data_IF_189712049882
#
_entry.id   IF_189712049882
#
_cell.length_a   1.000
_cell.length_b   1.000
_cell.length_c   1.000
_cell.angle_alpha   90.00
_cell.angle_beta   90.00
_cell.angle_gamma   90.00
#
_symmetry.space_group_name_H-M   'P 1'
#
loop_
_entity.id
_entity.type
_entity.pdbx_description
1 polymer ?
#
# COMPACT_ATOMS: atom_id res chain seq x y z
N UNK A 1 25.02 -8.68 -6.58
CA UNK A 1 23.93 -7.78 -7.33
C UNK A 1 24.16 -6.34 -7.23
N UNK A 2 23.78 -5.33 -8.16
CA UNK A 2 24.18 -4.19 -7.99
C UNK A 2 22.64 -3.40 -6.87
N UNK A 3 23.22 -2.90 -6.39
CA UNK A 3 21.93 -1.84 -5.76
C UNK A 3 20.57 -1.60 -5.92
N UNK A 4 20.62 -1.59 -7.45
CA UNK A 4 19.12 -1.37 -8.31
C UNK A 4 18.48 -2.67 -8.04
N UNK A 5 19.06 -3.54 -8.24
CA UNK A 5 18.47 -4.81 -8.08
C UNK A 5 18.02 -5.54 -7.01
N UNK A 6 18.58 -4.84 -6.19
CA UNK A 6 18.55 -4.98 -4.37
C UNK A 6 17.09 -4.26 -4.06
N UNK A 7 16.80 -2.76 -4.56
CA UNK A 7 15.80 -1.74 -4.20
C UNK A 7 14.96 -2.78 -5.36
N UNK A 8 15.27 -3.33 -6.08
CA UNK A 8 13.96 -3.95 -7.03
C UNK A 8 13.06 -5.18 -6.51
N UNK A 9 14.06 -5.60 -5.68
CA UNK A 9 13.91 -6.67 -5.30
C UNK A 9 12.72 -6.52 -3.91
N UNK A 10 13.42 -5.97 -2.69
CA UNK A 10 12.31 -5.18 -2.13
C UNK A 10 11.36 -4.59 -2.51
N UNK A 11 11.00 -3.68 -3.20
CA UNK A 11 9.86 -3.18 -3.99
C UNK A 11 8.97 -4.67 -4.72
N UNK A 12 9.60 -5.33 -5.41
CA UNK A 12 8.43 -6.39 -5.70
C UNK A 12 7.81 -7.03 -4.55
N UNK A 13 8.60 -7.30 -3.23
CA UNK A 13 8.40 -8.13 -2.49
C UNK A 13 7.72 -7.51 -1.49
N UNK A 14 7.54 -6.47 -1.51
CA UNK A 14 6.43 -5.69 -0.15
C UNK A 14 4.94 -5.32 -1.41
N UNK A 15 5.22 -5.18 -2.80
CA UNK A 15 4.44 -4.86 -4.02
C UNK A 15 3.62 -5.87 -3.93
N UNK A 16 3.53 -7.27 -3.21
CA UNK A 16 3.49 -8.88 -3.27
C UNK A 16 2.65 -9.06 -2.25
N UNK A 17 2.99 -8.25 -0.94
CA UNK A 17 2.28 -8.23 0.37
C UNK A 17 1.00 -7.41 0.38
N UNK A 18 0.35 -8.21 0.34
CA UNK A 18 -1.30 -6.88 0.15
C UNK A 18 -1.20 -6.02 2.09
N UNK A 19 -1.61 -4.70 1.95
CA UNK A 19 -1.34 -3.81 2.85
C UNK A 19 -2.43 -2.44 2.51
N UNK A 20 -3.73 -2.58 2.19
CA UNK A 20 -4.73 -1.84 2.55
C UNK A 20 -4.72 -0.95 3.75
N UNK A 21 -4.36 0.11 4.37
CA UNK A 21 -4.83 0.98 5.55
C UNK A 21 -5.73 0.12 6.65
N UNK A 22 -4.94 -0.05 7.78
CA UNK A 22 -5.24 -1.11 8.63
C UNK A 22 -5.07 -2.58 8.54
N UNK A 23 -4.47 -2.75 7.61
CA UNK A 23 -3.92 -4.75 7.08
C UNK A 23 -2.53 -4.62 7.25
N UNK A 24 -1.89 -3.69 7.88
CA UNK A 24 -0.60 -3.83 7.56
C UNK A 24 0.67 -4.56 8.10
N UNK A 25 0.18 -5.62 9.11
CA UNK A 25 0.61 -6.49 10.21
C UNK A 25 2.06 -7.10 8.80
N UNK A 26 1.72 -7.81 7.72
CA UNK A 26 2.44 -8.45 7.37
C UNK A 26 3.35 -7.85 6.70
N UNK A 27 3.52 -6.84 5.88
CA UNK A 27 4.05 -5.58 4.94
C UNK A 27 5.33 -5.38 6.00
N UNK A 28 4.91 -5.21 7.64
CA UNK A 28 5.36 -4.70 8.18
C UNK A 28 6.52 -5.22 9.09
N UNK A 29 5.66 -6.75 9.55
CA UNK A 29 6.92 -7.70 9.27
C UNK A 29 8.49 -8.24 8.66
N UNK A 30 7.79 -8.05 7.21
CA UNK A 30 8.79 -8.32 6.32
C UNK A 30 9.97 -7.55 6.48
N UNK A 31 9.53 -5.76 6.36
CA UNK A 31 9.95 -4.30 6.61
C UNK A 31 11.02 -5.03 8.31
N UNK A 32 10.91 -5.29 9.52
CA UNK A 32 11.17 -5.21 10.39
C UNK A 32 12.26 -6.45 10.29
N UNK A 33 11.92 -7.23 9.31
CA UNK A 33 12.91 -8.51 9.16
C UNK A 33 14.04 -8.44 8.51
N UNK A 34 13.49 -7.74 7.43
CA UNK A 34 14.80 -6.69 6.61
C UNK A 34 15.75 -6.32 6.93
N UNK A 35 15.34 -5.24 7.82
CA UNK A 35 15.90 -4.49 9.17
C UNK A 35 17.15 -5.17 9.68
N UNK A 36 16.48 -6.14 10.62
CA UNK A 36 17.39 -7.00 11.53
C UNK A 36 18.61 -7.45 10.48
N UNK A 37 17.83 -7.96 9.30
CA UNK A 37 19.09 -9.07 8.57
C UNK A 37 20.23 -8.08 7.65
N UNK A 38 20.32 -6.66 7.84
CA UNK A 38 20.26 -5.59 7.54
C UNK A 38 21.32 -4.81 8.78
N UNK A 39 21.43 -5.43 9.80
CA UNK A 39 21.79 -5.31 11.26
C UNK A 39 21.41 -3.82 12.24
N UNK A 40 20.09 -3.37 11.55
CA UNK A 40 19.37 -2.10 12.58
C UNK A 40 18.38 -2.50 13.29
N UNK A 41 18.31 -2.28 14.74
CA UNK A 41 17.40 -2.26 15.49
C UNK A 41 16.40 -1.43 15.22
N UNK A 42 15.27 -1.86 15.64
CA UNK A 42 13.80 -1.66 15.34
C UNK A 42 13.13 -1.59 16.35
N UNK A 43 11.77 -0.80 16.65
CA UNK A 43 11.10 -0.76 17.03
C UNK A 43 9.52 -0.43 16.64
N UNK A 44 8.47 -1.27 16.86
CA UNK A 44 7.03 -0.99 16.52
C UNK A 44 6.14 -0.17 17.48
N UNK A 45 5.74 0.54 17.51
CA UNK A 45 4.84 1.91 17.64
C UNK A 45 3.36 1.58 17.95
N UNK A 46 2.32 1.74 18.96
CA UNK A 46 1.01 1.49 19.46
C UNK A 46 0.25 0.91 17.92
N UNK A 47 0.52 2.15 17.13
CA UNK A 47 -0.29 2.16 15.83
C UNK A 47 0.00 1.17 14.57
N UNK A 48 1.13 0.46 15.04
CA UNK A 48 2.15 -0.70 14.16
C UNK A 48 3.09 0.14 13.11
N UNK A 49 3.54 1.59 13.53
CA UNK A 49 4.31 1.74 12.46
C UNK A 49 5.87 1.49 12.80
N UNK A 50 6.87 1.02 12.19
CA UNK A 50 8.02 0.44 11.90
C UNK A 50 9.06 1.81 12.57
N UNK A 51 9.85 2.00 13.28
CA UNK A 51 10.78 2.98 13.70
C UNK A 51 11.87 2.20 13.51
N UNK A 52 13.22 2.22 12.40
CA UNK A 52 14.18 1.04 12.17
C UNK A 52 15.58 2.67 12.65
N UNK A 53 16.36 2.28 13.75
CA UNK A 53 17.59 2.97 13.84
C UNK A 53 18.62 2.95 13.41
N UNK A 54 19.05 4.19 13.30
CA UNK A 54 20.67 3.86 12.78
C UNK A 54 21.77 5.20 13.53
N UNK A 55 22.92 4.40 14.14
CA UNK A 55 23.77 5.72 15.29
C UNK A 55 24.47 6.59 14.20
N UNK A 56 24.63 7.55 14.60
CA UNK A 56 25.44 8.69 13.96
C UNK A 56 26.27 8.77 14.94
N UNK A 57 27.12 9.65 14.71
CA UNK A 57 28.45 10.51 15.32
C UNK A 57 28.02 11.44 16.47
N UNK A 58 27.30 12.29 16.21
CA UNK A 58 26.45 12.95 17.55
C UNK A 58 24.52 12.96 17.71
N UNK A 59 23.98 13.64 18.53
CA UNK A 59 23.00 13.27 19.18
C UNK A 59 22.11 13.82 18.54
N UNK A 60 22.09 14.59 17.46
CA UNK A 60 20.75 15.08 16.55
C UNK A 60 20.26 13.80 15.95
N UNK A 61 19.00 14.09 15.56
CA UNK A 61 18.54 12.78 14.72
C UNK A 61 17.71 13.15 13.53
N UNK A 62 17.89 13.15 12.46
CA UNK A 62 16.80 13.43 11.20
C UNK A 62 15.68 12.19 11.09
N UNK A 63 14.77 12.27 10.91
CA UNK A 63 13.78 11.30 10.65
C UNK A 63 13.69 11.36 9.41
N UNK A 64 13.49 9.77 8.45
CA UNK A 64 12.65 9.62 7.40
C UNK A 64 11.77 8.87 7.43
N UNK A 65 10.55 9.62 6.72
CA UNK A 65 9.25 8.96 6.62
C UNK A 65 8.75 8.85 5.20
N UNK A 66 8.21 7.44 5.52
CA UNK A 66 7.98 7.03 3.90
C UNK A 66 6.61 5.83 4.68
N UNK A 67 5.58 5.40 3.69
CA UNK A 67 4.51 4.62 3.91
C UNK A 67 4.52 3.43 3.23
N UNK A 68 3.46 2.56 3.63
CA UNK A 68 3.69 0.75 3.37
C UNK A 68 1.75 0.94 3.50
N UNK A 69 0.99 1.54 4.00
CA UNK A 69 -0.05 1.32 3.44
C UNK A 69 -0.57 2.05 2.34
N UNK A 70 -1.79 1.05 1.86
CA UNK A 70 -2.02 1.25 0.14
C UNK A 70 -3.58 1.82 0.14
N UNK A 71 -4.29 2.47 -0.42
CA UNK A 71 -5.31 2.15 -1.13
C UNK A 71 -5.72 0.78 -1.16
N UNK A 72 -7.50 0.57 -0.53
CA UNK A 72 -8.06 -0.69 -0.69
C UNK A 72 -9.67 -0.49 -0.92
N UNK A 73 -10.37 -1.48 -0.50
CA UNK A 73 -11.72 -1.62 0.00
C UNK A 73 -12.20 -2.14 0.87
N UNK A 74 -13.31 -2.47 1.74
CA UNK A 74 -13.58 -2.67 2.22
C UNK A 74 -15.35 -3.47 2.35
N UNK A 75 -15.84 -4.56 2.70
CA UNK A 75 -16.78 -5.30 2.58
C UNK A 75 -17.84 -4.48 3.43
N UNK A 76 -18.74 -4.18 2.93
CA UNK A 76 -20.15 -2.98 3.43
C UNK A 76 -21.15 -3.98 4.01
N UNK A 77 -21.54 -4.95 2.81
CA UNK A 77 -22.28 -5.50 3.10
C UNK A 77 -22.44 -6.69 1.52
N UNK A 78 -22.95 -7.67 2.12
CA UNK A 78 -23.29 -9.34 1.55
C UNK A 78 -24.45 -8.95 0.83
N UNK A 79 -24.87 -9.07 -0.70
CA UNK A 79 -26.11 -8.92 -1.27
C UNK A 79 -26.69 -10.02 -1.44
N UNK A 80 -28.09 -10.11 -1.67
CA UNK A 80 -28.66 -11.79 -1.84
C UNK A 80 -28.21 -12.17 -3.09
N UNK A 81 -28.00 -11.72 -4.08
CA UNK A 81 -27.37 -12.66 -5.01
C UNK A 81 -26.31 -13.30 -4.61
N UNK A 82 -25.25 -13.02 -4.05
CA UNK A 82 -23.49 -13.46 -3.34
C UNK A 82 -22.97 -12.61 -3.90
N UNK A 83 -22.92 -11.13 -4.34
CA UNK A 83 -22.33 -10.57 -4.70
C UNK A 83 -22.01 -9.29 -3.34
N UNK A 84 -20.98 -8.45 -3.24
CA UNK A 84 -20.29 -7.73 -2.44
C UNK A 84 -20.47 -6.46 -2.48
N UNK A 85 -21.32 -5.55 -1.70
CA UNK A 85 -21.04 -3.96 -1.33
C UNK A 85 -20.08 -3.77 -0.67
N UNK A 86 -18.93 -2.78 -1.36
CA UNK A 86 -17.72 -1.92 -0.63
C UNK A 86 -17.80 -0.26 -0.17
N UNK A 87 -16.98 -0.07 0.38
CA UNK A 87 -16.78 0.95 0.75
C UNK A 87 -15.25 1.50 0.71
N UNK A 88 -14.43 2.43 -0.10
CA UNK A 88 -13.52 2.70 -0.13
C UNK A 88 -12.76 2.77 1.77
N UNK A 89 -11.10 2.38 1.64
CA UNK A 89 -9.88 2.61 2.55
C UNK A 89 -9.52 3.20 2.08
N UNK A 90 -9.23 4.93 2.46
CA UNK A 90 -8.81 5.98 1.39
C UNK A 90 -9.16 6.55 0.47
N UNK A 91 -8.71 7.09 -0.55
CA UNK A 91 -9.31 7.52 -1.72
C UNK A 91 -8.95 6.98 -2.82
N UNK A 92 -8.98 5.69 -3.05
CA UNK A 92 -8.96 5.30 -4.60
C UNK A 92 -9.98 5.79 -5.54
N UNK A 93 -9.37 5.96 -6.90
CA UNK A 93 -10.34 6.65 -7.75
C UNK A 93 -11.10 5.82 -8.33
N UNK A 94 -12.46 5.07 -7.86
CA UNK A 94 -13.06 4.22 -7.99
C UNK A 94 -13.75 3.84 -9.83
N UNK A 95 -13.49 4.87 -10.88
CA UNK A 95 -14.01 4.69 -11.70
C UNK A 95 -12.38 3.91 -12.63
N UNK A 96 -11.83 4.12 -11.96
CA UNK A 96 -10.52 3.01 -12.67
C UNK A 96 -10.21 1.55 -12.02
N UNK A 97 -11.26 1.32 -11.07
CA UNK A 97 -11.33 0.07 -10.63
C UNK A 97 -12.21 -0.96 -11.29
N UNK A 98 -13.17 0.08 -12.49
CA UNK A 98 -14.40 -1.04 -13.41
C UNK A 98 -13.15 -2.21 -13.94
N UNK A 99 -13.49 -3.75 -13.90
CA UNK A 99 -12.85 -4.73 -14.29
C UNK A 99 -11.67 -5.15 -13.58
N UNK A 100 -10.97 -4.68 -12.58
CA UNK A 100 -9.73 -4.86 -11.68
C UNK A 100 -10.16 -6.02 -10.77
N UNK A 101 -9.33 -6.50 -10.96
CA UNK A 101 -8.93 -8.03 -9.72
C UNK A 101 -8.87 -7.72 -8.47
N UNK A 102 -9.47 -8.52 -7.18
CA UNK A 102 -9.05 -8.01 -5.63
C UNK A 102 -9.30 -9.38 -5.02
N UNK A 103 -8.73 -9.67 -4.38
CA UNK A 103 -8.57 -10.47 -3.09
C UNK A 103 -9.60 -9.62 -2.05
N UNK A 104 -10.26 -10.99 -1.52
CA UNK A 104 -11.37 -10.32 0.01
C UNK A 104 -10.69 -11.81 1.11
N UNK A 105 -10.06 -10.71 2.17
CA UNK A 105 -9.21 -11.44 3.11
C UNK A 105 -10.46 -11.52 4.24
N UNK A 106 -10.31 -12.77 4.89
CA UNK A 106 -11.24 -13.16 6.12
C UNK A 106 -11.05 -12.55 7.26
N UNK A 107 -11.57 -12.66 8.15
CA UNK A 107 -11.01 -12.04 9.66
C UNK A 107 -10.06 -13.90 10.26
N UNK A 108 -10.08 -14.82 9.60
CA UNK A 108 -9.47 -16.38 9.39
C UNK A 108 -8.30 -16.04 8.86
N UNK A 109 -8.02 -14.76 8.01
CA UNK A 109 -6.92 -15.16 6.99
C UNK A 109 -7.38 -15.77 5.89
N UNK A 110 -8.56 -16.17 5.86
CA UNK A 110 -8.80 -16.97 4.21
C UNK A 110 -8.80 -15.75 3.03
N UNK A 111 -8.06 -16.68 1.86
CA UNK A 111 -7.74 -14.94 0.80
C UNK A 111 -8.55 -15.90 -0.36
N UNK A 112 -9.73 -15.03 -0.71
CA UNK A 112 -10.60 -15.55 -2.30
C UNK A 112 -10.66 -14.11 -3.11
N UNK A 113 -10.48 -14.78 -4.18
CA UNK A 113 -10.24 -13.80 -5.31
C UNK A 113 -11.90 -13.08 -5.72
N UNK A 114 -11.45 -11.92 -6.40
CA UNK A 114 -12.73 -11.29 -7.06
C UNK A 114 -12.23 -10.58 -7.62
N UNK A 115 -13.14 -9.99 -8.93
CA UNK A 115 -13.69 -8.64 -9.53
C UNK A 115 -14.30 -8.21 -9.30
N UNK A 116 -13.90 -6.56 -9.29
CA UNK A 116 -14.71 -5.04 -9.53
C UNK A 116 -15.64 -5.27 -10.57
N UNK A 117 -16.72 -4.72 -10.80
CA UNK A 117 -17.30 -4.71 -11.71
C UNK A 117 -18.54 -3.47 -11.22
N UNK A 118 -19.11 -2.61 -12.66
CA UNK A 118 -20.29 -1.87 -12.58
C UNK A 118 -21.20 -2.50 -12.64
N UNK A 119 -22.30 -2.40 -11.96
CA UNK A 119 -23.72 -2.72 -11.88
C UNK A 119 -24.56 -2.90 -13.12
N UNK A 120 -24.18 -2.12 -13.91
CA UNK A 120 -24.40 -2.03 -15.87
C UNK A 120 -23.06 -2.71 -16.24
N UNK A 121 -22.51 -3.71 -16.55
CA UNK A 121 -21.34 -4.26 -16.88
C UNK A 121 -21.48 -4.45 -18.24
N UNK A 122 -22.77 -4.70 -19.04
CA UNK A 122 -22.87 -5.04 -20.57
C UNK A 122 -23.79 -3.96 -21.11
N UNK A 123 -23.12 -3.50 -22.23
CA UNK A 123 -24.17 -2.18 -23.10
C UNK A 123 -25.00 -2.75 -24.11
N UNK A 124 -24.77 -4.53 -24.25
CA UNK A 124 -25.95 -5.26 -24.90
C UNK A 124 -27.28 -5.25 -23.82
N UNK A 125 -27.28 -5.26 -23.04
CA UNK A 125 -28.50 -5.65 -21.27
C UNK A 125 -28.83 -3.82 -21.12
N UNK A 126 -27.92 -3.58 -20.17
CA UNK A 126 -27.67 -2.31 -20.13
C UNK A 126 -28.25 -1.12 -20.78
N UNK A 127 -28.91 0.06 -20.69
CA UNK A 127 -28.85 0.79 -21.57
C UNK A 127 -27.68 2.09 -21.08
N UNK A 128 -27.56 2.46 -19.46
CA UNK A 128 -26.82 3.43 -18.79
C UNK A 128 -25.23 2.37 -19.04
N UNK A 129 -24.90 1.18 -19.53
CA UNK A 129 -23.63 0.82 -19.48
C UNK A 129 -21.93 1.93 -19.31
N UNK A 130 -22.87 2.84 -20.09
CA UNK A 130 -21.72 4.21 -20.67
C UNK A 130 -21.86 4.49 -20.27
N UNK A 131 -22.52 5.22 -19.01
CA UNK A 131 -23.18 6.48 -18.44
C UNK A 131 -23.20 6.19 -16.59
N UNK A 132 -23.66 5.36 -16.89
CA UNK A 132 -23.36 5.11 -15.09
C UNK A 132 -22.24 5.58 -14.35
N UNK A 133 -22.41 6.17 -13.22
CA UNK A 133 -20.96 6.68 -12.50
C UNK A 133 -20.30 5.50 -11.60
N UNK A 134 -19.52 5.63 -12.08
CA UNK A 134 -18.71 4.31 -11.34
C UNK A 134 -18.51 4.88 -9.82
N UNK A 135 -19.30 4.32 -8.65
CA UNK A 135 -18.94 4.49 -7.57
C UNK A 135 -19.25 3.10 -6.41
N UNK A 136 -19.08 3.33 -5.32
CA UNK A 136 -19.37 2.66 -4.10
C UNK A 136 -20.88 2.04 -4.01
N UNK A 137 -21.72 2.75 -4.72
CA UNK A 137 -23.06 2.67 -4.93
C UNK A 137 -23.67 1.48 -5.82
N UNK A 138 -22.56 2.16 -7.01
CA UNK A 138 -23.58 1.53 -8.29
C UNK A 138 -22.25 0.61 -8.93
N UNK A 139 -21.20 -0.11 -7.91
CA UNK A 139 -20.39 -1.13 -8.15
C UNK A 139 -20.46 -2.40 -7.54
N UNK A 140 -19.80 -3.70 -7.35
CA UNK A 140 -20.10 -4.43 -6.61
C UNK A 140 -18.69 -5.36 -6.95
N UNK A 141 -18.72 -5.95 -5.78
CA UNK A 141 -17.40 -7.16 -5.93
C UNK A 141 -18.28 -8.83 -6.39
N UNK A 142 -17.60 -9.36 -7.40
CA UNK A 142 -18.36 -10.96 -7.78
C UNK A 142 -17.25 -11.70 -7.54
N UNK A 143 -17.44 -12.61 -6.72
CA UNK A 143 -16.05 -13.62 -6.54
C UNK A 143 -15.98 -14.58 -6.49
N UNK A 144 -14.73 -14.82 -6.91
CA UNK A 144 -14.31 -16.45 -7.49
C UNK A 144 -14.78 -17.56 -7.31
N UNK A 145 -16.10 -17.92 -6.69
CA UNK A 145 -16.38 -19.03 -6.02
C UNK A 145 -17.97 -19.29 -6.93
N UNK A 146 -18.22 -20.21 -6.29
CA UNK A 146 -19.83 -20.63 -6.50
C UNK A 146 -20.55 -20.51 -5.59
N UNK A 147 -21.17 -19.24 -5.78
CA UNK A 147 -22.08 -18.46 -4.42
C UNK A 147 -23.14 -18.07 -5.01
N UNK A 148 -24.28 -18.31 -4.76
CA UNK A 148 -25.93 -17.61 -5.19
C UNK A 148 -26.29 -16.86 -4.60
N UNK A 149 -26.36 -16.79 -3.22
CA UNK A 149 -26.90 -16.48 -2.23
C UNK A 149 -26.17 -15.65 -1.32
N UNK A 150 -26.39 -14.66 0.06
CA UNK A 150 -25.66 -14.15 1.31
C UNK A 150 -25.42 -15.23 1.83
N UNK A 151 -26.19 -16.35 2.28
CA UNK A 151 -25.69 -17.67 2.87
C UNK A 151 -24.83 -18.51 2.33
N UNK A 152 -24.42 -18.50 1.14
CA UNK A 152 -23.44 -19.38 0.56
C UNK A 152 -22.11 -18.46 0.54
N UNK A 153 -22.01 -17.16 0.55
CA UNK A 153 -20.74 -16.30 0.70
C UNK A 153 -20.52 -15.92 2.52
N UNK A 154 -21.66 -16.44 3.13
CA UNK A 154 -21.06 -16.30 4.47
C UNK A 154 -20.67 -17.89 5.03
N UNK A 155 -21.23 -18.43 4.36
CA UNK A 155 -20.38 -20.54 4.56
C UNK A 155 -18.61 -20.12 4.37
N UNK A 156 -18.90 -19.40 3.42
CA UNK A 156 -16.97 -18.93 3.16
C UNK A 156 -16.21 -18.14 3.99
N UNK A 157 -16.68 -17.56 5.31
CA UNK A 157 -16.36 -17.13 6.13
C UNK A 157 -16.21 -15.12 5.97
N UNK A 158 -16.81 -14.61 5.05
CA UNK A 158 -16.82 -13.55 4.56
C UNK A 158 -17.61 -12.82 5.13
N UNK A 159 -17.20 -11.86 5.63
CA UNK A 159 -18.36 -10.79 6.50
C UNK A 159 -18.00 -9.02 6.37
N UNK A 160 -18.61 -8.37 7.05
CA UNK A 160 -18.62 -6.94 6.81
C UNK A 160 -17.19 -6.66 7.71
N UNK A 161 -16.88 -5.69 7.08
CA UNK A 161 -15.49 -5.14 7.37
C UNK A 161 -14.24 -5.89 7.01
N UNK A 162 -14.55 -6.93 6.58
CA UNK A 162 -13.46 -7.86 5.56
C UNK A 162 -12.64 -7.10 5.01
N UNK A 163 -11.34 -6.80 4.68
CA UNK A 163 -10.38 -6.21 4.13
C UNK A 163 -10.16 -6.55 2.15
N UNK A 164 -10.32 -5.85 1.26
CA UNK A 164 -10.25 -6.08 -0.24
C UNK A 164 -9.25 -5.67 -0.38
N UNK A 165 -8.52 -6.16 -1.00
CA UNK A 165 -7.05 -5.89 -1.38
C UNK A 165 -7.09 -5.68 -3.14
N UNK A 166 -6.94 -4.35 -3.52
CA UNK A 166 -6.80 -4.12 -5.33
C UNK A 166 -5.58 -4.90 -5.92
N UNK A 167 -5.59 -5.73 -6.81
CA UNK A 167 -4.22 -5.86 -7.31
C UNK A 167 -3.44 -4.94 -7.83
N UNK A 168 -1.99 -5.33 -7.56
CA UNK A 168 -1.00 -4.53 -7.91
C UNK A 168 -0.79 -4.54 -9.57
N UNK A 169 -0.60 -5.43 -9.95
CA UNK A 169 -0.42 -5.43 -11.36
C UNK A 169 1.08 -5.02 -11.38
N UNK A 170 1.72 -5.80 -10.62
CA UNK A 170 3.68 -5.38 -10.89
C UNK A 170 4.30 -5.96 -12.03
N UNK A 171 4.72 -5.04 -12.87
CA UNK A 171 5.67 -5.40 -13.86
C UNK A 171 6.89 -4.30 -13.78
N UNK A 172 7.48 -5.49 -14.31
CA UNK A 172 9.18 -4.85 -14.36
C UNK A 172 9.86 -4.97 -15.76
N UNK A 173 9.97 -4.36 -16.52
CA UNK A 173 10.46 -4.61 -18.00
C UNK A 173 11.97 -4.69 -18.00
N UNK A 174 12.62 -5.64 -18.54
CA UNK A 174 13.93 -5.80 -19.14
C UNK A 174 14.64 -4.62 -19.46
N UNK A 175 13.72 -3.32 -20.15
CA UNK A 175 14.15 -1.86 -20.23
C UNK A 175 14.73 -1.02 -19.08
N UNK A 176 13.60 -1.62 -17.36
CA UNK A 176 14.08 -1.09 -16.34
C UNK A 176 12.62 -0.30 -16.25
N UNK A 177 11.73 -0.21 -17.54
CA UNK A 177 10.45 0.17 -16.64
C UNK A 177 9.70 -0.60 -15.90
N UNK A 178 9.27 0.26 -14.34
CA UNK A 178 8.12 -0.30 -13.39
C UNK A 178 6.79 0.40 -13.57
N UNK A 179 6.17 -0.05 -13.51
CA UNK A 179 4.65 0.12 -13.63
C UNK A 179 3.63 -0.87 -12.42
N UNK A 180 3.16 -0.26 -11.37
CA UNK A 180 2.38 -0.71 -10.75
C UNK A 180 1.42 -0.23 -9.82
N UNK A 181 -0.04 -0.57 -9.43
CA UNK A 181 -0.35 0.12 -8.33
C UNK A 181 -0.07 0.53 -7.32
N UNK A 182 -0.05 1.32 -6.42
CA UNK A 182 0.76 1.41 -4.96
C UNK A 182 2.43 1.90 -4.87
N UNK A 183 2.32 2.23 -6.37
CA UNK A 183 4.33 2.74 -5.61
C UNK A 183 4.04 3.83 -4.95
N UNK A 184 3.52 4.95 -4.89
CA UNK A 184 3.26 5.54 -3.80
C UNK A 184 2.63 4.70 -2.58
N UNK A 185 2.89 4.39 -1.77
CA UNK A 185 4.30 5.12 -1.66
C UNK A 185 5.81 3.68 -0.99
N UNK A 186 5.30 2.69 -1.60
CA UNK A 186 5.76 1.60 -1.44
C UNK A 186 7.17 1.63 -2.26
N UNK A 187 7.17 2.35 -3.22
CA UNK A 187 8.41 2.83 -3.79
C UNK A 187 9.37 3.48 -3.10
N UNK A 188 9.09 4.43 -2.13
CA UNK A 188 10.17 5.43 -1.59
C UNK A 188 10.58 4.95 -0.22
N UNK A 189 9.62 4.06 0.45
CA UNK A 189 10.01 2.13 1.31
C UNK A 189 11.46 1.59 0.70
N UNK A 190 11.17 1.04 -0.25
CA UNK A 190 12.28 0.19 -1.58
C UNK A 190 13.91 0.99 -1.23
N UNK A 191 13.30 2.49 -1.58
CA UNK A 191 14.98 3.58 -1.74
C UNK A 191 15.05 3.77 -0.61
N UNK A 192 14.35 3.82 0.78
CA UNK A 192 14.72 3.94 2.12
C UNK A 192 15.80 2.59 2.52
N UNK A 193 15.05 1.39 2.20
CA UNK A 193 16.27 -0.20 2.21
C UNK A 193 17.17 -0.19 1.54
N UNK A 194 17.23 0.50 0.51
CA UNK A 194 18.45 0.68 -0.31
C UNK A 194 19.79 1.87 0.75
N UNK A 195 18.72 2.75 0.88
CA UNK A 195 19.67 3.58 1.94
C UNK A 195 19.95 2.75 3.19
N UNK A 196 19.47 2.33 3.87
CA UNK A 196 19.97 1.40 4.77
C UNK A 196 20.80 0.21 4.63
N UNK A 197 20.88 -0.76 3.01
CA UNK A 197 22.11 -1.30 2.61
C UNK A 197 23.07 -0.99 2.08
N UNK A 198 23.37 0.19 2.03
CA UNK A 198 24.47 1.00 1.52
C UNK A 198 25.25 1.07 2.85
N UNK A 199 24.44 1.75 3.74
CA UNK A 199 25.36 2.19 5.30
C UNK A 199 25.69 1.08 5.75
N UNK A 200 24.95 -0.02 5.76
CA UNK A 200 25.48 -1.58 6.49
C UNK A 200 26.22 -2.17 5.61
N UNK A 201 26.37 -2.08 4.23
CA UNK A 201 27.83 -2.94 3.83
C UNK A 201 28.39 -1.89 3.89
N UNK A 202 28.66 -0.61 3.44
CA UNK A 202 29.63 -0.01 3.17
C UNK A 202 30.40 0.22 4.55
N UNK A 203 29.54 0.04 5.68
CA UNK A 203 29.80 0.34 7.07
C UNK A 203 29.91 1.99 7.52
N UNK A 204 29.48 2.50 6.87
CA UNK A 204 28.89 4.59 6.95
C UNK A 204 28.28 4.90 8.26
N UNK A 205 28.70 5.44 8.78
CA UNK A 205 28.18 6.23 9.98
C UNK A 205 28.15 7.25 9.94
N UNK A 206 26.88 7.69 9.53
CA UNK A 206 26.40 9.31 9.56
C UNK A 206 27.05 10.07 10.24
N UNK A 207 26.18 11.15 9.83
CA UNK A 207 27.00 12.16 10.95
C UNK A 207 25.79 12.55 11.93
N UNK A 208 24.51 12.31 11.60
CA UNK A 208 23.39 12.54 12.69
C UNK A 208 23.08 11.07 12.72
N UNK A 209 22.02 10.95 13.72
CA UNK A 209 21.30 9.50 13.70
C UNK A 209 20.18 9.63 12.85
N UNK A 210 20.07 8.73 12.24
CA UNK A 210 18.58 8.17 11.37
C UNK A 210 17.57 7.53 12.32
N UNK A 211 16.50 7.77 11.98
CA UNK A 211 15.16 7.10 11.94
C UNK A 211 14.56 6.84 10.75
N UNK A 212 14.11 5.62 10.21
CA UNK A 212 13.31 5.56 9.42
C UNK A 212 12.22 5.58 9.90
N UNK A 213 11.14 5.63 9.79
CA UNK A 213 9.46 5.70 10.16
C UNK A 213 8.69 5.30 8.91
N UNK A 214 8.52 3.64 8.81
CA UNK A 214 7.58 2.81 7.79
C UNK A 214 5.93 3.58 8.64
N UNK A 215 5.63 4.06 8.26
CA UNK A 215 4.10 4.60 8.52
C UNK A 215 3.03 3.50 8.00
N UNK A 216 2.07 3.88 8.50
CA UNK A 216 0.90 2.48 8.14
C UNK A 216 -0.67 2.74 7.73
N UNK A 217 -0.77 3.81 8.78
CA UNK A 217 -2.14 4.68 8.12
C UNK A 217 -1.97 6.38 7.55
N UNK A 218 -1.34 6.46 6.34
CA UNK A 218 -0.99 7.77 5.24
C UNK A 218 -2.59 7.80 4.64
N UNK A 219 -2.28 6.61 3.69
CA UNK A 219 -3.41 6.78 3.25
C UNK A 219 -5.07 7.50 3.58
N UNK A 220 -5.67 7.00 5.01
CA UNK A 220 -6.72 7.79 5.49
C UNK A 220 -6.18 8.51 6.67
N UNK A 221 -4.56 9.75 6.65
CA UNK A 221 -4.51 11.27 6.88
C UNK A 221 -3.82 10.55 8.18
N UNK A 222 -3.47 9.51 8.59
CA UNK A 222 -3.33 9.44 10.07
C UNK A 222 -1.79 8.55 10.25
N UNK A 223 -1.10 8.73 8.88
CA UNK A 223 0.61 8.38 9.38
C UNK A 223 1.32 9.38 9.99
N UNK A 224 0.98 10.83 10.59
CA UNK A 224 1.86 11.12 10.74
C UNK A 224 1.56 11.96 12.25
N UNK A 225 0.10 11.09 12.63
CA UNK A 225 -0.39 11.27 14.12
C UNK A 225 0.89 11.19 15.23
N UNK A 226 1.50 10.33 15.10
CA UNK A 226 2.29 10.74 16.45
C UNK A 226 4.00 10.69 15.61
N UNK A 227 4.75 11.90 15.86
CA UNK A 227 6.37 11.64 15.59
C UNK A 227 7.30 12.00 17.12
N UNK A 228 8.04 10.94 17.52
CA UNK A 228 8.68 10.89 18.67
C UNK A 228 9.51 12.04 18.53
N UNK A 229 8.91 12.47 20.14
CA UNK A 229 10.13 13.76 20.43
C UNK A 229 11.49 13.91 20.45
N UNK A 230 12.20 12.54 20.19
CA UNK A 230 13.65 12.98 19.57
C UNK A 230 14.10 12.89 18.84
N UNK A 231 13.21 12.83 17.40
CA UNK A 231 13.26 13.25 16.11
C UNK A 231 13.46 15.00 16.27
N UNK A 232 14.79 15.01 15.95
CA UNK A 232 14.75 16.89 15.40
C UNK A 232 14.44 17.45 14.37
N UNK A 233 14.83 16.60 13.38
CA UNK A 233 14.17 16.57 11.52
C UNK A 233 13.76 15.83 11.49
N UNK A 234 12.19 16.01 10.64
CA UNK A 234 11.40 14.49 9.76
C UNK A 234 11.59 15.07 8.25
N UNK A 235 12.01 14.40 7.65
CA UNK A 235 11.39 14.67 5.62
C UNK A 235 10.47 13.52 5.79
N UNK A 236 9.92 13.70 4.74
CA UNK A 236 8.63 12.79 4.61
C UNK A 236 9.63 12.64 2.68
N UNK A 237 9.34 10.99 2.71
CA UNK A 237 10.03 10.63 1.25
C UNK A 237 8.65 10.21 0.40
N UNK A 238 7.99 10.98 -0.36
CA UNK A 238 6.59 10.62 -0.97
C UNK A 238 6.57 10.96 -2.36
N UNK A 239 5.46 10.61 -3.12
CA UNK A 239 5.21 11.30 -4.38
C UNK A 239 5.38 12.67 -4.62
N UNK A 240 5.52 13.19 -5.68
CA UNK A 240 5.78 14.90 -5.75
C UNK A 240 4.55 14.98 -6.35
N UNK A 241 3.85 16.12 -6.32
CA UNK A 241 2.48 16.53 -6.88
C UNK A 241 3.09 17.00 -8.57
N UNK A 242 2.94 16.83 -9.45
CA UNK A 242 2.93 17.15 -10.52
C UNK A 242 1.96 17.13 -12.14
N UNK A 243 2.08 18.37 -12.28
CA UNK A 243 1.16 18.47 -13.83
C UNK A 243 0.37 20.30 -13.47
N UNK A 244 -0.33 20.58 -14.40
CA UNK A 244 -0.71 22.03 -15.09
C UNK A 244 -0.20 23.24 -14.66
N UNK A 245 -0.31 23.66 -13.83
CA UNK A 245 0.66 25.13 -13.36
C UNK A 245 1.66 24.57 -12.04
N UNK A 246 2.02 23.27 -11.59
CA UNK A 246 2.78 22.71 -11.01
C UNK A 246 4.55 22.97 -11.86
N UNK A 247 5.44 23.51 -10.81
CA UNK A 247 6.91 23.82 -11.03
C UNK A 247 7.83 22.50 -11.50
N UNK A 248 6.98 21.01 -11.04
CA UNK A 248 8.00 19.74 -10.98
C UNK A 248 7.27 19.26 -12.18
N UNK A 249 8.03 18.60 -12.99
CA UNK A 249 7.62 17.79 -14.09
C UNK A 249 8.10 16.12 -13.89
N UNK A 250 7.54 15.14 -14.58
CA UNK A 250 8.06 13.95 -14.51
C UNK A 250 9.75 13.04 -14.11
N UNK A 251 10.40 14.24 -14.63
CA UNK A 251 11.43 13.97 -14.40
C UNK A 251 12.58 14.51 -13.47
N UNK A 252 11.62 15.52 -12.36
CA UNK A 252 12.36 16.26 -11.40
C UNK A 252 11.76 15.58 -10.01
N UNK A 253 13.04 15.94 -9.26
CA UNK A 253 12.92 15.81 -7.63
C UNK A 253 11.89 16.97 -7.18
N UNK A 254 10.57 16.71 -6.61
CA UNK A 254 10.01 17.69 -5.70
C UNK A 254 10.71 17.71 -4.80
N UNK A 255 10.87 19.24 -4.32
CA UNK A 255 11.29 19.50 -2.59
C UNK A 255 9.76 20.43 -2.42
N UNK A 256 9.21 20.00 -0.89
CA UNK A 256 8.31 20.85 -0.65
C UNK A 256 8.29 21.32 0.56
#
# INVERSE_FOLDING_TARGET
KTMNNYILQILEDIMAIDSPSGYTKNVITYCEKEAHQLGFQTKRTNKGNLEIFVDGKDDYTVGFCAHVDTLGLMVRSIRNDGTLAFTNVGGPLVPTLDGEYCKIITREQQIYTGTILSNSPAVHVFKDAKSLERSCDTMHIRIDEIVKSKEDVEKLGIQNGDYIAIDTKTTITDSGFIKSRFLDDKMSVAILFGMLKTLSQEKIKPLHNLVLMISTFEEVGHGSSYVPEYISELIAVDMGCIGLDLACSEYDVSIC
#
